data_IF_644690317348
#
_entry.id   IF_644690317348
#
_cell.length_a   1.000
_cell.length_b   1.000
_cell.length_c   1.000
_cell.angle_alpha   90.00
_cell.angle_beta   90.00
_cell.angle_gamma   90.00
#
_symmetry.space_group_name_H-M   'P 1'
#
loop_
_entity.id
_entity.type
_entity.pdbx_description
1 polymer ?
#
# COMPACT_ATOMS: atom_id res chain seq x y z
N UNK A 1 6.37 19.71 3.31
CA UNK A 1 6.92 20.12 1.90
C UNK A 1 5.96 18.97 1.25
N UNK A 2 7.00 17.94 1.35
CA UNK A 2 6.45 17.17 0.33
C UNK A 2 5.63 16.09 1.23
N UNK A 3 5.76 15.93 2.48
CA UNK A 3 4.51 15.22 3.39
C UNK A 3 3.79 16.15 3.01
N UNK A 4 3.54 17.15 3.20
CA UNK A 4 2.43 17.69 4.13
C UNK A 4 1.47 17.72 1.62
N UNK A 5 2.29 18.19 1.03
CA UNK A 5 1.80 17.75 -0.06
C UNK A 5 1.14 16.68 -0.92
N UNK A 6 1.49 15.67 -0.33
CA UNK A 6 0.65 13.94 -0.29
C UNK A 6 -0.57 13.74 0.49
N UNK A 7 -0.65 14.52 1.87
CA UNK A 7 -1.44 14.94 2.65
C UNK A 7 -2.41 15.26 2.19
N UNK A 8 -2.50 16.80 1.45
CA UNK A 8 -3.44 17.20 0.85
C UNK A 8 -3.66 16.85 -0.32
N UNK A 9 -2.95 15.96 -1.52
CA UNK A 9 -3.49 15.57 -2.17
C UNK A 9 -4.87 14.27 -2.19
N UNK A 10 -4.24 13.12 -1.05
CA UNK A 10 -4.91 12.43 -0.97
C UNK A 10 -6.22 12.38 0.20
N UNK A 11 -6.29 14.07 1.31
CA UNK A 11 -7.25 13.94 1.94
C UNK A 11 -8.99 14.50 1.46
N UNK A 12 -8.98 13.98 -0.34
CA UNK A 12 -10.27 14.14 -0.88
C UNK A 12 -10.53 13.16 -0.90
N UNK A 13 -12.22 12.69 -0.91
CA UNK A 13 -12.82 11.52 -0.33
C UNK A 13 -12.47 10.17 -1.82
N UNK A 14 -12.46 10.70 -3.40
CA UNK A 14 -12.16 9.94 -3.86
C UNK A 14 -10.38 9.13 -4.37
N UNK A 15 -9.86 8.23 -4.75
CA UNK A 15 -8.88 7.76 -4.72
C UNK A 15 -8.50 8.60 -5.85
N UNK A 16 -7.21 8.93 -5.67
CA UNK A 16 -6.45 9.41 -6.62
C UNK A 16 -5.84 8.79 -7.98
N UNK A 17 -5.26 7.91 -7.44
CA UNK A 17 -5.37 6.73 -8.80
C UNK A 17 -6.28 5.47 -9.03
N UNK A 18 -7.33 5.67 -8.14
CA UNK A 18 -8.40 4.28 -8.23
C UNK A 18 -7.96 3.47 -7.35
N UNK A 19 -8.91 2.57 -7.33
CA UNK A 19 -8.87 1.54 -6.53
C UNK A 19 -8.21 0.25 -7.03
N UNK A 20 -8.36 0.40 -8.69
CA UNK A 20 -7.79 -0.63 -9.59
C UNK A 20 -6.08 -0.86 -9.22
N UNK A 21 -5.78 -2.41 -9.32
CA UNK A 21 -3.67 -2.48 -8.91
C UNK A 21 -3.89 -1.72 -10.61
N UNK A 22 -2.54 -1.36 -10.42
CA UNK A 22 -1.62 -1.28 -11.56
C UNK A 22 -1.56 -2.33 -12.34
N UNK A 23 -1.75 -2.62 -13.89
CA UNK A 23 -1.66 -3.41 -14.32
C UNK A 23 -0.20 -4.34 -14.90
N UNK A 24 0.47 -3.79 -15.11
CA UNK A 24 1.84 -4.32 -15.00
C UNK A 24 2.32 -4.99 -13.37
N UNK A 25 2.08 -3.94 -12.56
CA UNK A 25 2.08 -4.98 -10.92
C UNK A 25 1.11 -6.44 -10.99
N UNK A 26 -0.25 -6.17 -11.46
CA UNK A 26 -1.15 -7.56 -11.13
C UNK A 26 -0.28 -8.33 -12.29
N UNK A 27 -0.10 -8.21 -13.27
CA UNK A 27 0.75 -8.68 -14.99
C UNK A 27 1.85 -10.32 -14.16
N UNK A 28 2.11 -9.74 -13.46
CA UNK A 28 3.71 -9.85 -12.54
C UNK A 28 3.73 -10.28 -11.61
N UNK A 29 2.45 -10.31 -10.59
CA UNK A 29 2.28 -10.63 -9.20
C UNK A 29 1.56 -11.92 -9.51
N UNK A 30 0.50 -11.99 -10.71
CA UNK A 30 -0.05 -13.23 -10.52
C UNK A 30 0.90 -14.84 -11.10
N UNK A 31 2.13 -14.22 -11.45
CA UNK A 31 2.69 -14.90 -12.41
C UNK A 31 3.48 -15.90 -11.11
N UNK A 32 4.06 -15.25 -9.63
CA UNK A 32 4.86 -15.76 -8.78
C UNK A 32 4.12 -16.27 -7.87
N UNK A 33 4.81 -17.07 -7.20
CA UNK A 33 4.72 -17.85 -6.22
C UNK A 33 4.05 -17.00 -5.05
N UNK A 34 3.14 -16.95 -3.73
CA UNK A 34 3.03 -16.19 -3.28
C UNK A 34 3.92 -16.38 -1.91
N UNK A 35 4.22 -15.07 -1.06
CA UNK A 35 4.87 -14.98 -0.26
C UNK A 35 4.40 -14.34 0.64
N UNK A 36 6.35 -13.19 1.07
CA UNK A 36 5.89 -12.30 1.41
C UNK A 36 6.12 -10.73 0.82
N UNK A 37 5.34 -9.93 0.46
CA UNK A 37 6.10 -8.67 -0.38
C UNK A 37 6.02 -7.08 0.35
N UNK A 38 7.08 -6.60 0.33
CA UNK A 38 6.96 -4.89 0.74
C UNK A 38 6.99 -3.92 -0.58
N UNK A 39 5.65 -3.09 -0.52
CA UNK A 39 5.79 -2.24 -1.21
C UNK A 39 5.56 -0.61 -0.64
N UNK A 40 7.06 -0.15 -1.22
CA UNK A 40 7.32 1.06 -0.73
C UNK A 40 6.83 2.60 -1.50
N UNK A 41 6.30 3.62 -0.76
CA UNK A 41 5.69 4.96 -1.51
C UNK A 41 4.10 3.76 -2.33
N UNK A 42 3.63 3.11 -1.36
CA UNK A 42 2.35 2.41 -1.80
C UNK A 42 1.10 3.65 -2.09
N UNK A 43 1.34 4.72 -1.60
CA UNK A 43 0.25 5.63 -1.75
C UNK A 43 -1.12 4.79 -0.93
N UNK A 44 -2.30 4.63 -1.75
CA UNK A 44 -3.92 4.79 -1.26
C UNK A 44 -3.87 3.72 -1.19
N UNK A 45 -2.21 2.71 -1.52
CA UNK A 45 -2.77 1.01 -1.04
C UNK A 45 -3.37 0.02 -2.51
N UNK A 46 -3.64 0.96 -3.55
CA UNK A 46 -4.59 -0.04 -4.44
C UNK A 46 -3.76 -1.54 -5.06
N UNK A 47 -2.08 -1.48 -4.73
CA UNK A 47 -1.48 -2.80 -5.36
C UNK A 47 -1.53 -3.29 -4.39
N UNK A 48 -1.01 -3.15 -3.07
CA UNK A 48 -1.15 -3.94 -1.43
C UNK A 48 -2.46 -4.67 -1.11
N UNK A 49 -3.37 -3.55 -1.37
CA UNK A 49 -4.61 -4.63 -1.19
C UNK A 49 -5.03 -5.41 -2.19
N UNK A 50 -4.41 -5.49 -3.58
CA UNK A 50 -4.84 -6.32 -4.69
C UNK A 50 -3.92 -7.78 -3.95
N UNK A 51 -2.49 -7.42 -4.05
CA UNK A 51 -1.26 -8.72 -3.37
C UNK A 51 -1.86 -9.62 -2.20
N UNK A 52 -2.44 -8.37 -1.09
CA UNK A 52 -3.30 -8.95 -0.32
C UNK A 52 -4.33 -10.07 -0.66
N UNK A 53 -5.11 -9.68 -1.54
CA UNK A 53 -6.56 -10.13 -2.00
C UNK A 53 -6.30 -11.57 -2.73
N UNK A 54 -4.84 -11.82 -3.07
CA UNK A 54 -4.45 -12.93 -3.78
C UNK A 54 -3.37 -13.97 -2.85
N UNK A 55 -3.40 -13.37 -1.47
CA UNK A 55 -2.76 -14.20 -0.55
C UNK A 55 -1.48 -13.57 0.00
N UNK A 56 -0.94 -12.94 -0.36
CA UNK A 56 0.52 -12.56 0.06
C UNK A 56 -0.13 -11.76 1.15
N UNK A 57 1.00 -11.85 1.79
CA UNK A 57 1.88 -11.11 3.29
C UNK A 57 2.20 -10.16 2.94
N UNK A 58 1.62 -9.15 2.93
CA UNK A 58 2.05 -7.26 2.25
C UNK A 58 2.22 -6.64 3.57
N UNK A 59 3.45 -5.75 3.51
CA UNK A 59 3.61 -4.95 3.96
C UNK A 59 3.96 -3.65 3.47
N UNK A 60 3.10 -2.60 3.19
CA UNK A 60 3.20 -1.50 3.15
C UNK A 60 3.36 -0.34 3.57
N UNK A 61 4.24 0.58 3.12
CA UNK A 61 4.35 2.08 3.69
C UNK A 61 4.34 3.51 2.72
N UNK A 62 4.02 4.43 3.07
CA UNK A 62 4.04 5.93 2.29
C UNK A 62 3.98 6.82 3.34
N UNK A 63 4.98 8.35 3.02
CA UNK A 63 4.83 9.08 4.39
C UNK A 63 3.51 10.00 4.58
N UNK A 64 2.54 9.77 3.81
CA UNK A 64 1.11 10.08 3.59
C UNK A 64 0.41 9.17 4.79
N UNK A 65 0.23 10.21 5.76
CA UNK A 65 -1.63 9.93 6.82
C UNK A 65 -2.90 9.05 5.93
N UNK A 66 -3.05 10.45 5.48
CA UNK A 66 -3.85 10.03 4.47
C UNK A 66 -4.29 8.98 3.43
N UNK A 67 -3.00 8.84 2.54
CA UNK A 67 -2.78 7.21 2.24
C UNK A 67 -2.84 5.86 2.77
N UNK A 68 -2.39 5.98 4.19
CA UNK A 68 -2.55 5.07 5.13
C UNK A 68 -3.73 4.97 5.29
N UNK A 69 -4.70 5.57 5.70
CA UNK A 69 -6.33 5.78 6.30
C UNK A 69 -7.25 5.33 5.11
N UNK A 70 -6.89 5.71 3.68
CA UNK A 70 -7.21 5.25 2.59
C UNK A 70 -6.74 3.69 2.35
N UNK A 71 -5.99 3.28 2.85
CA UNK A 71 -5.34 2.17 2.21
C UNK A 71 -6.03 0.77 3.00
N UNK A 72 -6.08 1.59 3.63
CA UNK A 72 -6.75 0.49 5.61
C UNK A 72 -7.99 0.77 4.83
N UNK A 73 -8.68 1.75 4.80
CA UNK A 73 -10.39 1.83 4.26
C UNK A 73 -10.32 0.34 3.26
N UNK A 74 -9.63 0.66 2.09
CA UNK A 74 -9.76 -0.23 1.26
C UNK A 74 -9.47 -1.76 1.57
N UNK A 75 -8.58 -1.69 2.40
CA UNK A 75 -7.92 -3.48 2.75
C UNK A 75 -9.53 -3.60 3.25
N UNK A 76 -9.75 -3.20 4.48
CA UNK A 76 -10.94 -3.68 4.78
C UNK A 76 -12.39 -3.85 3.91
N UNK A 77 -12.56 -2.82 3.01
CA UNK A 77 -13.97 -2.90 2.00
C UNK A 77 -14.10 -4.21 1.39
N UNK A 78 -12.29 -5.04 1.24
CA UNK A 78 -12.20 -6.08 0.33
C UNK A 78 -12.26 -7.46 1.27
N UNK A 79 -12.01 -7.13 2.66
CA UNK A 79 -11.89 -8.32 3.88
C UNK A 79 -10.57 -8.65 3.55
N UNK A 80 -9.70 -7.93 3.65
CA UNK A 80 -8.08 -8.49 3.27
C UNK A 80 -7.43 -7.49 4.29
N UNK A 81 -6.14 -8.55 4.99
CA UNK A 81 -5.23 -7.47 5.66
C UNK A 81 -3.91 -7.07 5.22
N UNK A 82 -3.43 -5.55 5.47
CA UNK A 82 -2.28 -4.83 5.13
C UNK A 82 -1.95 -4.39 6.17
N UNK A 83 -0.85 -5.00 6.07
CA UNK A 83 0.50 -4.12 7.37
C UNK A 83 0.60 -2.63 6.44
N UNK A 84 0.31 -1.73 7.08
CA UNK A 84 1.25 -0.42 6.74
C UNK A 84 1.21 0.34 7.76
N UNK A 85 2.75 1.10 7.14
CA UNK A 85 3.43 2.34 7.86
C UNK A 85 3.65 3.61 7.54
N UNK A 86 3.57 4.54 8.26
CA UNK A 86 3.42 5.86 8.17
C UNK A 86 4.77 6.62 7.94
N UNK A 87 5.89 6.07 6.92
CA UNK A 87 7.31 6.51 7.02
C UNK A 87 7.91 7.05 5.32
N UNK A 88 9.59 7.38 5.41
CA UNK A 88 10.09 7.57 4.50
C UNK A 88 10.97 6.27 4.18
N UNK A 89 11.47 6.42 3.07
CA UNK A 89 12.34 5.51 2.41
C UNK A 89 13.70 4.98 3.51
N UNK A 90 13.97 6.38 3.90
CA UNK A 90 15.08 6.11 5.08
C UNK A 90 15.12 5.12 5.72
N UNK A 91 13.84 5.26 6.33
CA UNK A 91 13.43 4.20 7.57
C UNK A 91 13.17 2.69 7.05
N UNK A 92 13.07 2.54 5.92
CA UNK A 92 13.08 1.13 5.31
C UNK A 92 13.52 -0.46 6.24
N UNK A 93 14.42 -0.26 6.84
CA UNK A 93 15.19 -0.87 8.17
C UNK A 93 13.91 -1.41 8.97
N UNK A 94 13.02 -0.66 9.23
CA UNK A 94 12.06 -1.05 10.10
C UNK A 94 10.77 -1.97 9.72
N UNK A 95 11.01 -2.15 8.51
CA UNK A 95 9.78 -2.74 8.12
C UNK A 95 10.57 -4.51 7.99
N UNK A 96 11.77 -4.62 7.59
CA UNK A 96 11.97 -5.88 7.37
C UNK A 96 12.24 -6.72 8.84
N UNK A 97 12.54 -5.98 9.97
CA UNK A 97 12.94 -6.68 11.32
C UNK A 97 12.24 -8.03 11.63
N UNK A 98 10.67 -8.08 11.54
CA UNK A 98 10.22 -9.08 11.99
C UNK A 98 10.52 -10.24 11.19
N UNK A 99 11.21 -11.31 11.96
CA UNK A 99 11.22 -12.91 11.94
C UNK A 99 11.46 -13.16 13.11
#
# INVERSE_FOLDING_TARGET
MVKDFWNKRYSKNEYVYGEQPNLFFKEIIDTLPIGRILLPADGEGRNGVYAASKGWNVDSFDISHEAKMKALNLSKSKGVDLSYKVMGMDEVKDCMSSN
#
